data_IF_006821634252
#
_entry.id   IF_006821634252
#
_cell.length_a   1.000
_cell.length_b   1.000
_cell.length_c   1.000
_cell.angle_alpha   90.00
_cell.angle_beta   90.00
_cell.angle_gamma   90.00
#
_symmetry.space_group_name_H-M   'P 1'
#
loop_
_entity.id
_entity.type
_entity.pdbx_description
1 polymer ?
#
# COMPACT_ATOMS: atom_id res chain seq x y z
N UNK A 1 -17.23 -8.89 -5.47
CA UNK A 1 -16.50 -7.82 -4.79
C UNK A 1 -15.39 -7.94 -4.01
N UNK A 2 -14.26 -7.75 -3.88
CA UNK A 2 -13.69 -7.77 -3.39
C UNK A 2 -13.22 -7.20 -1.69
N UNK A 3 -14.49 -6.84 -1.45
CA UNK A 3 -14.78 -6.05 0.45
C UNK A 3 -16.47 -7.27 0.97
N UNK A 4 -15.81 -7.16 1.92
CA UNK A 4 -16.06 -8.06 2.91
C UNK A 4 -15.24 -9.14 3.72
N UNK A 5 -15.82 -10.21 3.48
CA UNK A 5 -15.27 -11.69 4.38
C UNK A 5 -13.69 -12.27 3.76
N UNK A 6 -13.62 -11.54 2.24
CA UNK A 6 -12.49 -11.90 1.62
C UNK A 6 -11.01 -11.60 2.31
N UNK A 7 -10.72 -10.72 3.45
CA UNK A 7 -9.72 -11.07 4.20
C UNK A 7 -9.59 -11.75 5.09
N UNK A 8 -10.61 -12.92 5.35
CA UNK A 8 -10.07 -13.52 6.06
C UNK A 8 -10.21 -15.28 5.27
N UNK A 9 -9.79 -15.13 4.02
CA UNK A 9 -10.35 -16.43 2.77
C UNK A 9 -8.92 -17.02 3.16
N UNK A 10 -7.52 -16.53 3.49
CA UNK A 10 -6.46 -16.91 3.93
C UNK A 10 -5.34 -16.80 2.77
N UNK A 11 -4.01 -17.30 2.98
CA UNK A 11 -3.05 -16.71 1.45
C UNK A 11 -3.18 -15.52 1.22
N UNK A 12 -3.41 -14.79 1.60
CA UNK A 12 -2.80 -13.33 1.77
C UNK A 12 -1.21 -13.18 2.11
N UNK A 13 -0.35 -12.43 1.14
CA UNK A 13 0.92 -12.09 2.11
C UNK A 13 1.29 -10.48 2.00
N UNK A 14 1.86 -10.16 2.67
CA UNK A 14 2.63 -8.97 2.39
C UNK A 14 3.91 -9.08 2.20
N UNK A 15 5.01 -8.25 1.30
CA UNK A 15 6.32 -7.82 1.02
C UNK A 15 6.63 -6.27 1.12
N UNK A 16 8.06 -6.33 1.38
CA UNK A 16 8.74 -5.09 1.16
C UNK A 16 8.95 -4.58 -0.14
N UNK A 17 8.69 -3.44 -0.18
CA UNK A 17 9.78 -3.02 -1.60
C UNK A 17 10.33 -1.20 -1.23
N UNK A 18 11.15 -1.37 -1.96
CA UNK A 18 12.51 -0.27 -2.16
C UNK A 18 12.51 0.15 -3.77
N UNK A 19 12.25 1.16 -3.75
CA UNK A 19 12.70 1.58 -5.25
C UNK A 19 14.10 2.42 -5.37
N UNK A 20 14.08 2.76 -6.57
CA UNK A 20 15.70 3.87 -6.87
C UNK A 20 15.93 5.28 -6.23
N UNK A 21 14.90 5.93 -5.51
CA UNK A 21 14.42 7.22 -5.58
C UNK A 21 14.07 7.23 -4.04
N UNK A 22 14.53 6.72 -3.38
CA UNK A 22 14.09 6.90 -1.44
C UNK A 22 12.84 6.36 -1.58
N UNK A 23 11.52 5.96 -2.05
CA UNK A 23 10.84 5.45 -2.41
C UNK A 23 10.44 4.09 -1.66
N UNK A 24 10.04 4.03 -0.11
CA UNK A 24 10.07 3.07 0.30
C UNK A 24 8.18 2.15 0.37
N UNK A 25 7.75 1.39 0.45
CA UNK A 25 6.77 0.43 0.85
C UNK A 25 6.27 -0.88 0.92
N UNK A 26 4.90 -1.17 1.04
CA UNK A 26 4.57 -2.19 1.11
C UNK A 26 3.50 -3.00 0.36
N UNK A 27 3.96 -3.97 -0.37
CA UNK A 27 2.85 -4.74 -1.12
C UNK A 27 1.92 -5.56 0.06
N UNK A 28 0.72 -5.10 -0.27
CA UNK A 28 -0.52 -6.38 0.41
C UNK A 28 -1.02 -7.18 -1.07
N UNK A 29 -0.58 -8.57 -1.57
CA UNK A 29 -0.69 -9.47 -1.87
C UNK A 29 -2.17 -10.35 -1.48
N UNK A 30 -3.25 -9.52 -1.75
CA UNK A 30 -4.71 -10.35 -1.59
C UNK A 30 -4.85 -11.21 -2.50
N UNK A 31 -4.64 -13.05 -1.88
CA UNK A 31 -5.12 -13.78 -2.99
C UNK A 31 -7.04 -14.08 -2.62
N UNK A 32 -7.93 -13.68 -3.84
CA UNK A 32 -8.85 -13.81 -4.04
C UNK A 32 -9.73 -15.22 -4.04
N UNK A 33 -10.27 -15.39 -3.22
CA UNK A 33 -11.29 -16.43 -3.40
C UNK A 33 -12.01 -17.15 -4.40
N UNK A 34 -12.28 -18.38 -4.61
CA UNK A 34 -13.74 -18.81 -5.99
C UNK A 34 -13.29 -18.42 -7.66
N UNK A 35 -11.72 -18.04 -7.49
CA UNK A 35 -11.22 -18.18 -8.85
C UNK A 35 -11.54 -16.57 -9.26
N UNK A 36 -11.50 -15.58 -8.83
CA UNK A 36 -11.39 -14.65 -9.12
C UNK A 36 -10.33 -13.96 -8.91
N UNK A 37 -9.43 -12.65 -9.95
CA UNK A 37 -8.10 -12.57 -9.98
C UNK A 37 -7.35 -11.70 -8.88
N UNK A 38 -6.45 -12.14 -8.91
CA UNK A 38 -5.88 -11.57 -7.19
C UNK A 38 -5.45 -10.05 -7.77
N UNK A 39 -5.41 -9.59 -6.56
CA UNK A 39 -5.22 -8.46 -6.52
C UNK A 39 -4.41 -7.59 -5.32
N UNK A 40 -3.23 -6.92 -5.60
CA UNK A 40 -2.00 -6.37 -5.11
C UNK A 40 -2.28 -4.86 -4.43
N UNK A 41 -2.28 -4.26 -3.36
CA UNK A 41 -2.39 -3.17 -3.11
C UNK A 41 -0.70 -2.70 -3.08
N UNK A 42 -0.66 -1.76 -3.06
CA UNK A 42 0.57 -0.72 -2.24
C UNK A 42 0.75 0.21 -1.58
N UNK A 43 1.10 0.13 -1.02
CA UNK A 43 1.45 1.29 0.20
C UNK A 43 2.72 2.23 0.43
N UNK A 44 2.92 2.59 0.11
CA UNK A 44 4.65 3.66 0.17
C UNK A 44 4.70 5.29 0.29
N UNK A 45 5.75 5.62 0.90
CA UNK A 45 6.10 6.93 1.08
C UNK A 45 7.38 7.07 0.80
N UNK A 46 7.80 8.42 1.10
CA UNK A 46 8.96 9.30 0.22
C UNK A 46 9.91 9.27 1.33
N UNK A 47 10.97 8.70 1.06
CA UNK A 47 11.98 8.77 2.32
C UNK A 47 12.90 9.98 1.62
N UNK A 48 13.00 11.27 2.46
CA UNK A 48 13.90 12.34 2.46
C UNK A 48 15.45 12.58 3.28
N UNK A 49 15.70 13.37 3.04
CA UNK A 49 16.66 13.51 4.07
C UNK A 49 16.58 13.89 5.34
N UNK A 50 15.18 14.97 5.24
CA UNK A 50 14.40 15.23 6.35
C UNK A 50 13.33 14.10 7.31
N UNK A 51 13.13 13.32 6.25
CA UNK A 51 12.06 12.10 6.48
C UNK A 51 12.44 11.22 6.65
N UNK A 52 12.37 10.54 7.59
CA UNK A 52 12.42 8.29 7.91
C UNK A 52 11.48 8.10 7.69
N UNK A 53 11.49 6.95 7.04
CA UNK A 53 9.93 5.99 6.97
C UNK A 53 10.38 4.57 7.49
N UNK A 54 9.68 4.20 7.89
CA UNK A 54 9.90 2.80 8.57
C UNK A 54 8.86 1.78 8.43
N UNK A 55 8.57 0.81 8.48
CA UNK A 55 7.56 -0.57 7.67
C UNK A 55 7.18 -1.18 8.98
N UNK A 56 6.19 -1.77 9.14
CA UNK A 56 5.83 -2.98 9.04
C UNK A 56 4.93 -3.85 8.43
N UNK A 57 5.68 -4.72 7.53
CA UNK A 57 5.03 -5.62 6.64
C UNK A 57 3.99 -6.36 6.80
N UNK A 58 3.74 -6.59 8.25
CA UNK A 58 3.06 -7.36 8.11
C UNK A 58 2.49 -7.57 9.97
N UNK A 59 0.91 -7.19 10.28
CA UNK A 59 0.82 -7.86 11.50
C UNK A 59 -0.64 -7.96 11.49
N UNK A 60 -1.07 -8.88 12.64
CA UNK A 60 -2.54 -9.48 12.48
C UNK A 60 -3.61 -8.67 13.28
N UNK A 61 -4.16 -7.89 12.56
CA UNK A 61 -5.44 -7.61 12.97
C UNK A 61 -6.41 -8.49 13.62
N UNK A 62 -6.56 -9.78 13.22
CA UNK A 62 -7.41 -10.98 14.11
C UNK A 62 -7.11 -12.06 13.68
N UNK A 63 -7.93 -13.18 14.04
CA UNK A 63 -7.46 -14.38 13.91
C UNK A 63 -6.04 -15.25 14.86
N UNK A 64 -5.81 -16.34 14.15
CA UNK A 64 -5.15 -17.73 14.89
C UNK A 64 -3.62 -17.47 13.99
N UNK A 65 -3.45 -16.33 12.90
CA UNK A 65 -1.94 -16.28 12.11
C UNK A 65 -1.13 -15.72 13.74
N UNK A 66 0.24 -16.52 13.64
CA UNK A 66 1.21 -16.25 14.74
C UNK A 66 2.16 -14.79 14.15
N UNK A 67 2.31 -13.88 15.11
CA UNK A 67 3.57 -12.75 14.68
C UNK A 67 2.71 -12.10 15.36
N UNK A 68 3.52 -10.14 14.65
CA UNK A 68 3.19 -9.23 15.23
C UNK A 68 1.54 -8.92 15.48
N UNK A 69 0.74 -8.48 17.01
CA UNK A 69 -0.30 -8.48 16.88
C UNK A 69 -0.57 -6.52 16.56
N UNK A 70 -2.00 -6.32 16.35
CA UNK A 70 -1.81 -5.13 16.23
C UNK A 70 -1.65 -4.28 17.20
N UNK A 71 -1.93 -4.65 18.52
CA UNK A 71 -1.20 -4.03 19.42
C UNK A 71 0.12 -3.75 19.37
N UNK A 72 1.03 -4.95 19.55
CA UNK A 72 2.72 -4.11 19.47
C UNK A 72 2.74 -3.50 18.43
N UNK A 73 2.36 -3.79 17.33
CA UNK A 73 2.67 -2.65 16.41
C UNK A 73 2.03 -0.99 16.99
N UNK A 74 1.05 -1.06 17.33
CA UNK A 74 0.21 0.05 17.96
C UNK A 74 1.20 0.50 18.95
N UNK A 75 1.50 0.04 20.10
CA UNK A 75 2.63 0.00 20.84
C UNK A 75 3.78 0.78 20.61
N UNK A 76 4.65 0.38 19.05
CA UNK A 76 5.65 0.37 18.95
C UNK A 76 5.65 1.81 18.02
N UNK A 77 4.95 2.01 17.29
CA UNK A 77 4.65 3.40 16.81
C UNK A 77 4.03 4.86 17.58
N UNK A 78 3.48 4.50 19.13
CA UNK A 78 3.29 5.29 20.03
C UNK A 78 4.75 5.83 20.73
N UNK A 79 5.70 4.93 21.02
CA UNK A 79 6.59 4.66 21.69
C UNK A 79 7.91 4.96 21.39
N UNK A 80 8.11 5.24 19.78
CA UNK A 80 8.74 5.67 18.97
C UNK A 80 8.30 6.12 17.80
N UNK A 81 7.20 6.68 17.38
CA UNK A 81 7.19 7.08 16.39
C UNK A 81 7.82 6.77 14.81
N UNK A 82 8.21 5.48 15.11
CA UNK A 82 8.99 4.64 13.84
C UNK A 82 8.38 2.94 14.01
N UNK A 83 9.11 2.63 12.93
CA UNK A 83 8.65 0.59 13.31
C UNK A 83 10.33 0.29 13.19
N UNK A 84 11.16 1.09 13.19
CA UNK A 84 12.78 0.48 13.73
C UNK A 84 12.90 -0.72 14.38
N UNK A 85 12.11 -0.80 15.74
CA UNK A 85 12.36 -1.47 16.20
C UNK A 85 11.82 -3.16 16.17
N UNK A 86 10.96 -2.96 15.44
CA UNK A 86 10.01 -4.41 14.92
C UNK A 86 10.41 -5.08 14.40
N UNK A 87 11.50 -5.95 14.74
CA UNK A 87 11.88 -7.01 13.90
C UNK A 87 11.08 -7.67 12.86
N UNK A 88 10.78 -7.72 11.43
CA UNK A 88 9.88 -7.84 10.35
C UNK A 88 10.61 -8.63 9.42
N UNK A 89 10.21 -9.49 8.82
CA UNK A 89 10.65 -10.26 7.73
C UNK A 89 10.28 -9.47 6.39
N UNK A 90 11.35 -9.65 5.47
CA UNK A 90 11.41 -8.95 3.70
C UNK A 90 9.47 -9.25 3.10
N UNK A 91 9.52 -10.55 3.75
CA UNK A 91 8.11 -11.33 3.40
C UNK A 91 7.39 -11.71 4.28
N UNK A 92 6.27 -11.41 4.19
CA UNK A 92 5.00 -12.28 5.26
C UNK A 92 4.90 -13.81 5.05
N UNK A 93 4.84 -14.54 6.00
CA UNK A 93 4.02 -15.26 5.76
C UNK A 93 2.74 -15.43 5.52
N UNK A 94 2.23 -16.81 4.47
CA UNK A 94 0.87 -16.61 3.65
C UNK A 94 -0.23 -16.63 5.11
N UNK A 95 -1.40 -15.65 5.27
CA UNK A 95 -2.14 -15.75 6.19
C UNK A 95 -2.99 -17.20 6.16
N UNK A 96 -3.27 -17.69 7.42
CA UNK A 96 -4.31 -18.63 8.18
C UNK A 96 -5.81 -18.20 7.93
N UNK A 97 -6.18 -19.12 6.99
CA UNK A 97 -7.78 -19.13 6.57
C UNK A 97 -8.24 -18.47 8.13
N UNK A 98 -9.51 -17.80 8.25
CA UNK A 98 -10.40 -17.34 9.33
C UNK A 98 -9.41 -15.98 10.33
N UNK A 99 -8.06 -15.43 9.85
CA UNK A 99 -7.10 -14.68 10.06
C UNK A 99 -7.23 -13.64 9.11
N UNK A 100 -7.10 -12.41 9.27
CA UNK A 100 -6.84 -10.93 8.96
C UNK A 100 -5.50 -10.25 9.21
N UNK A 101 -4.84 -9.77 7.93
CA UNK A 101 -3.08 -9.45 8.37
C UNK A 101 -3.53 -8.20 7.29
N UNK A 102 -2.75 -6.84 8.64
CA UNK A 102 -2.44 -5.50 8.00
C UNK A 102 -0.85 -5.19 7.58
N UNK A 103 -0.76 -4.06 6.99
CA UNK A 103 0.58 -3.52 7.10
C UNK A 103 0.64 -1.96 7.09
N UNK A 104 1.57 -1.45 7.39
CA UNK A 104 1.49 -0.22 8.21
C UNK A 104 2.94 0.57 7.59
N UNK A 105 2.93 1.64 7.25
CA UNK A 105 4.29 2.19 7.19
C UNK A 105 3.79 3.57 7.84
N UNK A 106 5.39 4.10 7.84
CA UNK A 106 4.99 5.78 9.17
C UNK A 106 5.84 6.46 8.34
N UNK A 107 6.13 7.80 8.63
CA UNK A 107 7.22 8.73 8.07
C UNK A 107 7.37 9.62 9.32
N UNK A 108 8.40 9.56 9.68
CA UNK A 108 9.06 10.04 11.02
C UNK A 108 9.74 11.57 10.51
N UNK A 109 9.21 12.84 11.10
CA UNK A 109 10.17 13.91 10.95
C UNK A 109 10.33 14.89 12.20
N UNK A 110 11.32 15.58 12.81
CA UNK A 110 11.50 16.75 13.53
C UNK A 110 11.24 17.98 12.34
N UNK A 111 10.29 18.89 13.17
CA UNK A 111 9.81 20.06 12.71
C UNK A 111 9.96 21.34 13.78
N UNK A 112 11.66 22.28 12.96
CA UNK A 112 11.25 23.48 13.59
C UNK A 112 10.19 24.20 13.72
N UNK A 113 10.29 25.17 14.84
CA UNK A 113 9.23 26.78 14.64
C UNK A 113 9.10 27.11 13.49
N UNK A 114 7.84 27.43 13.26
CA UNK A 114 7.74 27.85 12.33
C UNK A 114 7.69 27.34 10.59
N UNK A 115 8.30 26.05 10.84
CA UNK A 115 9.12 25.38 9.55
C UNK A 115 7.66 24.51 8.96
N UNK A 116 7.43 24.60 8.18
CA UNK A 116 6.27 23.78 7.12
C UNK A 116 7.20 22.51 6.09
N UNK A 117 6.81 21.39 6.78
CA UNK A 117 7.42 20.07 5.83
C UNK A 117 5.68 19.32 5.06
N UNK A 118 6.11 18.69 4.02
CA UNK A 118 5.60 18.07 3.16
C UNK A 118 5.74 16.90 3.47
N UNK A 119 5.01 15.53 3.91
CA UNK A 119 5.44 14.52 3.41
C UNK A 119 4.43 13.82 2.82
N UNK A 120 4.88 13.01 1.36
CA UNK A 120 4.30 12.12 0.52
C UNK A 120 3.69 10.67 0.53
N UNK A 121 2.63 10.30 0.50
CA UNK A 121 1.75 8.93 0.42
C UNK A 121 1.47 8.48 -0.62
N UNK A 122 1.35 7.37 -0.91
CA UNK A 122 0.02 6.66 -1.97
C UNK A 122 0.09 5.88 -1.45
N UNK A 123 -0.97 5.19 -2.19
CA UNK A 123 -2.08 4.04 -2.20
C UNK A 123 -2.12 3.39 -3.94
N UNK A 124 -1.66 2.59 -3.77
CA UNK A 124 -2.31 2.04 -5.63
C UNK A 124 -2.82 1.04 -5.43
N UNK A 125 -3.08 -0.18 -6.36
CA UNK A 125 -3.43 -1.59 -6.02
C UNK A 125 -3.98 -1.61 -7.71
N UNK A 126 -3.36 -2.90 -8.02
CA UNK A 126 -3.30 -3.94 -9.71
C UNK A 126 -4.19 -4.86 -9.44
N UNK A 127 -5.03 -4.95 -9.96
CA UNK A 127 -5.85 -5.77 -10.72
C UNK A 127 -6.25 -6.02 -12.05
N UNK A 128 -5.45 -6.55 -12.55
CA UNK A 128 -5.61 -6.27 -14.11
C UNK A 128 -6.79 -6.27 -14.77
N UNK A 129 -7.66 -7.50 -14.36
CA UNK A 129 -8.46 -7.79 -14.92
C UNK A 129 -9.83 -8.06 -14.28
N UNK A 130 -11.04 -7.22 -15.12
CA UNK A 130 -11.94 -7.26 -14.42
C UNK A 130 -13.06 -8.04 -15.23
N UNK A 131 -13.89 -8.57 -14.37
CA UNK A 131 -14.79 -10.42 -14.61
C UNK A 131 -16.32 -9.97 -14.67
N UNK A 132 -17.15 -9.89 -15.67
CA UNK A 132 -18.47 -9.56 -15.53
C UNK A 132 -19.66 -11.16 -15.72
N UNK A 133 -20.58 -10.96 -15.02
CA UNK A 133 -21.40 -11.55 -14.45
C UNK A 133 -21.86 -13.01 -15.85
N UNK A 134 -21.39 -12.25 -17.33
CA UNK A 134 -21.44 -13.34 -18.29
C UNK A 134 -20.72 -14.04 -18.53
N UNK A 135 -19.72 -14.16 -17.93
CA UNK A 135 -18.27 -14.97 -17.94
C UNK A 135 -17.57 -14.76 -18.68
N UNK A 136 -17.22 -13.12 -19.13
CA UNK A 136 -16.25 -12.32 -19.89
C UNK A 136 -15.28 -11.87 -19.24
N UNK A 137 -14.54 -11.67 -19.38
CA UNK A 137 -12.84 -10.82 -18.46
C UNK A 137 -12.29 -10.52 -19.87
N UNK A 138 -11.80 -8.99 -19.13
CA UNK A 138 -11.31 -8.00 -19.84
C UNK A 138 -10.17 -7.11 -19.23
N UNK A 139 -9.68 -6.87 -19.70
CA UNK A 139 -8.53 -5.79 -18.99
C UNK A 139 -8.80 -4.29 -18.87
N UNK A 140 -8.61 -3.97 -17.63
CA UNK A 140 -8.55 -2.11 -17.01
C UNK A 140 -7.91 -1.46 -17.73
N UNK A 141 -8.49 -0.06 -18.07
CA UNK A 141 -7.77 0.39 -18.83
C UNK A 141 -6.53 0.45 -18.54
N UNK A 142 -5.93 0.98 -17.17
CA UNK A 142 -4.56 1.19 -16.87
C UNK A 142 -3.56 0.50 -17.21
N UNK A 143 -4.05 -1.06 -17.65
CA UNK A 143 -2.99 -1.73 -18.14
C UNK A 143 -2.43 -1.75 -19.71
N UNK A 144 -2.81 -0.62 -20.08
CA UNK A 144 -2.24 -0.31 -21.40
C UNK A 144 -0.80 0.55 -21.13
N UNK A 145 -0.33 1.02 -19.78
CA UNK A 145 0.64 1.92 -19.44
C UNK A 145 1.30 0.96 -18.48
N UNK A 146 0.58 -0.11 -17.61
CA UNK A 146 1.45 -0.89 -16.93
C UNK A 146 1.55 -2.34 -17.16
N UNK A 147 0.93 -2.71 -18.42
CA UNK A 147 0.46 -4.26 -18.61
C UNK A 147 -0.13 -4.85 -18.06
N UNK A 148 -0.62 -6.04 -18.15
CA UNK A 148 -1.14 -6.91 -17.62
C UNK A 148 -1.21 -7.98 -16.44
N UNK A 149 0.46 -8.14 -15.92
CA UNK A 149 0.96 -9.28 -15.08
C UNK A 149 0.40 -9.14 -13.69
N UNK A 150 -0.17 -8.35 -13.24
CA UNK A 150 -0.55 -8.22 -12.20
C UNK A 150 0.43 -7.74 -11.06
N UNK A 151 1.93 -7.45 -11.54
CA UNK A 151 3.22 -6.86 -10.14
C UNK A 151 3.24 -5.24 -10.79
N UNK A 152 2.16 -4.63 -11.57
CA UNK A 152 2.34 -3.17 -11.11
C UNK A 152 1.95 -2.17 -10.21
N UNK A 153 1.65 -2.71 -9.01
CA UNK A 153 1.14 -1.88 -7.70
C UNK A 153 2.41 -1.24 -7.32
N UNK A 154 3.56 -1.61 -7.11
CA UNK A 154 4.35 -0.78 -6.61
C UNK A 154 4.71 0.36 -7.81
N UNK A 155 4.71 0.18 -9.33
CA UNK A 155 4.91 0.94 -10.26
C UNK A 155 3.88 2.15 -10.11
N UNK A 156 2.75 2.04 -10.23
CA UNK A 156 1.22 2.83 -9.81
C UNK A 156 2.06 3.54 -8.53
N UNK A 157 2.14 3.27 -7.34
CA UNK A 157 2.32 3.65 -5.79
C UNK A 157 3.43 4.85 -5.96
N UNK A 158 4.42 4.21 -6.87
CA UNK A 158 5.79 4.96 -7.37
C UNK A 158 5.80 6.45 -8.07
N UNK A 159 4.96 6.11 -9.37
CA UNK A 159 4.70 7.09 -10.18
C UNK A 159 3.66 7.94 -9.27
N UNK A 160 2.74 7.90 -8.43
CA UNK A 160 1.64 8.30 -8.35
C UNK A 160 2.66 9.45 -6.83
N UNK A 161 3.81 8.79 -6.85
CA UNK A 161 4.64 9.84 -5.52
C UNK A 161 5.63 11.32 -6.46
N UNK A 162 6.47 10.52 -7.54
CA UNK A 162 6.83 11.51 -8.36
C UNK A 162 6.19 12.34 -8.87
N UNK A 163 4.93 11.90 -9.31
CA UNK A 163 3.75 12.77 -10.44
C UNK A 163 2.56 13.66 -9.84
N UNK A 164 2.92 13.37 -8.48
CA UNK A 164 1.51 14.23 -7.87
C UNK A 164 1.35 15.71 -8.11
N UNK A 165 2.28 16.54 -7.72
CA UNK A 165 1.98 17.74 -7.74
C UNK A 165 1.91 18.16 -9.02
N UNK A 166 2.48 17.59 -10.23
CA UNK A 166 2.33 17.60 -11.74
C UNK A 166 0.21 17.47 -11.70
N UNK A 167 0.24 16.24 -11.11
CA UNK A 167 -1.38 16.20 -11.36
C UNK A 167 -2.56 16.90 -10.99
N UNK A 168 -1.81 17.30 -9.32
CA UNK A 168 -2.64 18.42 -8.85
C UNK A 168 -2.56 19.90 -9.44
N UNK A 169 -1.43 20.32 -10.09
CA UNK A 169 -1.56 21.73 -10.81
C UNK A 169 -2.29 21.23 -12.02
N UNK A 170 -2.67 19.74 -12.66
CA UNK A 170 -3.46 19.48 -13.64
C UNK A 170 -5.12 20.02 -13.41
N UNK A 171 -5.91 19.41 -12.05
CA UNK A 171 -6.77 19.24 -11.82
C UNK A 171 -6.92 20.86 -11.15
N UNK A 172 -6.13 21.66 -10.87
CA UNK A 172 -6.26 22.77 -10.48
C UNK A 172 -6.97 23.75 -11.64
N UNK A 173 -5.57 23.40 -12.63
CA UNK A 173 -6.15 24.77 -13.83
C UNK A 173 -7.94 24.41 -14.51
N UNK A 174 -8.02 22.79 -14.49
CA UNK A 174 -9.73 22.59 -14.86
C UNK A 174 -10.55 23.32 -14.00
N UNK A 175 -10.31 22.89 -12.76
CA UNK A 175 -11.13 23.58 -11.92
C UNK A 175 -11.30 25.43 -11.71
N UNK A 176 -10.39 26.00 -12.49
CA UNK A 176 -10.23 27.45 -11.69
C UNK A 176 -11.38 27.48 -12.93
N UNK A 177 -11.53 27.57 -13.75
CA UNK A 177 -12.94 28.78 -14.83
C UNK A 177 -14.06 28.50 -14.17
N UNK A 178 -14.29 27.71 -12.99
CA UNK A 178 -15.56 26.98 -12.54
C UNK A 178 -15.60 28.05 -11.29
N UNK A 179 -14.43 27.93 -10.52
CA UNK A 179 -14.35 28.44 -9.06
C UNK A 179 -14.12 29.93 -8.95
N UNK A 180 -13.00 30.35 -10.06
CA UNK A 180 -12.60 31.72 -10.45
C UNK A 180 -14.08 32.39 -11.08
#
# INVERSE_FOLDING_TARGET
SVGGVSGFSGGHCNSKIRMKDGIQGILLHHKTANGLPPLTFAIAAEETDDVHVSECPCFVISGNSQGITAKDMWHEIKEHGSFDRLKSAEMSMPSEPGSSIGAAIAASLTISSEAVRTVTFSLAWDCPEVNFLSGRTYPRRYTKFYGTHGDAAANIAHDAILDHGNWEQQIEAWQRPILE
#
